data_IF_643016640488
#
_entry.id   IF_643016640488
#
_cell.length_a   1.000
_cell.length_b   1.000
_cell.length_c   1.000
_cell.angle_alpha   90.00
_cell.angle_beta   90.00
_cell.angle_gamma   90.00
#
_symmetry.space_group_name_H-M   'P 1'
#
loop_
_entity.id
_entity.type
_entity.pdbx_description
1 polymer ?
#
# COMPACT_ATOMS: atom_id res chain seq x y z
N UNK A 1 15.00 0.00 17.02
CA UNK A 1 15.21 -0.22 15.58
C UNK A 1 15.72 0.82 14.61
N UNK A 2 16.45 0.99 14.10
CA UNK A 2 17.05 2.75 13.49
C UNK A 2 16.88 1.66 11.67
N UNK A 3 16.05 2.82 11.26
CA UNK A 3 16.10 2.14 9.68
C UNK A 3 16.84 3.00 9.15
N UNK A 4 17.71 1.97 8.21
CA UNK A 4 19.45 2.97 7.89
C UNK A 4 18.30 3.41 6.41
N UNK A 5 18.74 4.86 5.84
CA UNK A 5 18.38 4.90 4.50
C UNK A 5 18.61 4.77 3.46
N UNK A 6 18.08 3.04 2.83
CA UNK A 6 18.32 2.99 1.78
C UNK A 6 18.04 3.73 0.71
N UNK A 7 18.81 4.43 -0.11
CA UNK A 7 18.65 4.91 -1.25
C UNK A 7 18.59 3.41 -2.59
N UNK A 8 17.46 3.25 -2.70
CA UNK A 8 17.59 2.22 -4.00
C UNK A 8 18.03 2.68 -5.32
N UNK A 9 19.03 2.01 -6.08
CA UNK A 9 19.10 2.71 -7.12
C UNK A 9 17.71 2.90 -8.47
N UNK A 10 18.55 4.30 -8.86
CA UNK A 10 17.31 4.90 -9.34
C UNK A 10 16.72 4.04 -11.15
N UNK A 11 18.28 3.16 -11.55
CA UNK A 11 17.82 1.64 -12.36
C UNK A 11 16.75 1.27 -11.93
N UNK A 12 16.84 0.70 -10.62
CA UNK A 12 15.28 -0.19 -10.44
C UNK A 12 14.15 0.32 -10.93
N UNK A 13 14.24 1.48 -10.76
CA UNK A 13 12.66 2.34 -10.99
C UNK A 13 12.78 2.67 -12.41
N UNK A 14 13.34 2.22 -13.14
CA UNK A 14 13.74 2.29 -15.12
C UNK A 14 13.45 0.78 -15.72
N UNK A 15 13.99 0.28 -14.87
CA UNK A 15 14.34 -1.79 -15.86
C UNK A 15 12.85 -1.93 -15.91
N UNK A 16 12.95 -2.23 -17.55
CA UNK A 16 11.51 -2.54 -18.17
C UNK A 16 11.29 -3.85 -18.39
N UNK A 17 12.25 -4.66 -17.35
CA UNK A 17 11.97 -6.16 -17.62
C UNK A 17 11.50 -6.54 -15.99
N UNK A 18 10.99 -5.48 -15.03
CA UNK A 18 10.82 -5.77 -13.70
C UNK A 18 9.25 -5.80 -13.54
N UNK A 19 9.17 -7.36 -13.06
CA UNK A 19 7.68 -7.66 -12.98
C UNK A 19 7.41 -7.51 -11.83
N UNK A 20 8.16 -7.87 -10.77
CA UNK A 20 8.10 -8.04 -9.39
C UNK A 20 8.97 -7.19 -8.54
N UNK A 21 8.59 -6.65 -7.00
CA UNK A 21 9.14 -5.79 -6.56
C UNK A 21 8.91 -6.33 -5.69
N UNK A 22 9.54 -6.16 -4.59
CA UNK A 22 9.69 -6.50 -2.90
C UNK A 22 10.32 -5.66 -2.32
N UNK A 23 9.72 -4.27 -1.47
CA UNK A 23 10.18 -3.68 -0.59
C UNK A 23 9.97 -4.47 0.64
N UNK A 24 10.98 -4.58 1.35
CA UNK A 24 10.68 -4.80 3.13
C UNK A 24 11.81 -3.89 4.18
N UNK A 25 11.08 -3.47 4.98
CA UNK A 25 11.77 -2.84 5.89
C UNK A 25 12.43 -1.55 5.84
N UNK A 26 12.22 -0.69 5.22
CA UNK A 26 12.87 0.45 4.41
C UNK A 26 11.94 1.51 4.51
N UNK A 27 12.42 2.94 4.48
CA UNK A 27 12.13 3.95 3.95
C UNK A 27 12.88 4.76 2.28
N UNK A 28 11.39 4.72 1.87
CA UNK A 28 10.86 5.45 0.53
C UNK A 28 11.09 6.58 1.16
N UNK A 29 11.95 7.53 0.83
CA UNK A 29 11.62 9.15 0.72
C UNK A 29 11.11 9.88 -0.52
N UNK A 30 11.62 9.30 -1.67
CA UNK A 30 10.81 10.18 -2.45
C UNK A 30 11.05 8.95 -3.96
N UNK A 31 10.69 9.21 -5.38
CA UNK A 31 10.83 8.53 -6.44
C UNK A 31 11.00 9.27 -7.11
N UNK A 32 12.44 8.56 -8.42
CA UNK A 32 13.18 9.73 -8.74
C UNK A 32 11.85 10.28 -10.25
N UNK A 33 12.18 11.48 -10.47
CA UNK A 33 11.34 11.88 -11.62
C UNK A 33 11.21 11.06 -12.71
N UNK A 34 11.71 10.81 -13.58
CA UNK A 34 11.83 9.26 -14.90
C UNK A 34 11.89 8.01 -14.40
N UNK A 35 11.05 7.93 -13.26
CA UNK A 35 10.59 6.04 -12.84
C UNK A 35 9.60 6.03 -13.13
N UNK A 36 9.62 4.55 -13.86
CA UNK A 36 8.50 4.29 -14.39
C UNK A 36 8.81 3.07 -14.70
N UNK A 37 8.40 1.98 -13.99
CA UNK A 37 7.42 0.63 -13.53
C UNK A 37 6.80 0.31 -14.82
N UNK A 38 6.61 0.33 -16.08
CA UNK A 38 6.01 -0.14 -16.54
C UNK A 38 5.29 -2.04 -16.83
N UNK A 39 6.42 -2.44 -16.63
CA UNK A 39 6.09 -4.27 -16.70
C UNK A 39 5.99 -4.73 -15.02
N UNK A 40 5.38 -3.65 -14.64
CA UNK A 40 5.91 -4.53 -13.08
C UNK A 40 4.11 -4.70 -12.71
N UNK A 41 4.17 -6.12 -12.10
CA UNK A 41 2.88 -6.69 -12.00
C UNK A 41 2.25 -6.79 -10.57
N UNK A 42 3.90 -7.19 -10.12
CA UNK A 42 3.33 -7.54 -8.72
C UNK A 42 4.34 -6.51 -7.76
N UNK A 43 3.71 -5.51 -6.16
CA UNK A 43 4.22 -5.23 -5.68
C UNK A 43 3.91 -5.10 -4.30
N UNK A 44 4.93 -5.51 -3.61
CA UNK A 44 4.89 -5.66 -2.15
C UNK A 44 5.41 -4.92 -1.44
N UNK A 45 4.82 -4.00 -0.33
CA UNK A 45 5.25 -3.57 0.47
C UNK A 45 5.17 -3.81 1.93
N UNK A 46 6.14 -4.00 2.44
CA UNK A 46 6.07 -4.54 3.79
C UNK A 46 7.11 -4.36 4.85
N UNK A 47 6.00 -3.21 5.84
CA UNK A 47 6.61 -2.32 6.53
C UNK A 47 7.49 -1.08 6.45
N UNK A 48 7.61 -0.73 5.00
CA UNK A 48 8.05 0.26 4.23
C UNK A 48 7.77 1.61 4.49
N UNK A 49 8.16 2.39 5.24
CA UNK A 49 8.12 3.80 5.69
C UNK A 49 8.21 4.72 4.61
N UNK A 50 7.13 5.80 4.28
CA UNK A 50 6.90 6.93 3.13
C UNK A 50 6.93 8.06 3.71
N UNK A 51 7.47 9.11 3.28
CA UNK A 51 7.56 10.48 3.61
C UNK A 51 6.05 10.95 4.06
N UNK A 52 5.30 10.57 3.07
CA UNK A 52 3.61 11.26 3.59
C UNK A 52 2.44 10.27 2.03
N UNK A 53 1.06 10.90 2.88
CA UNK A 53 0.39 10.10 1.74
C UNK A 53 0.40 10.32 0.62
N UNK A 54 1.26 11.49 -0.22
CA UNK A 54 1.17 11.82 -1.49
C UNK A 54 2.11 10.53 -1.90
N UNK A 55 3.77 10.21 -1.12
CA UNK A 55 4.36 9.34 -1.58
C UNK A 55 3.81 8.19 -2.04
N UNK A 56 2.86 7.85 -1.72
CA UNK A 56 2.04 6.16 -2.00
C UNK A 56 1.61 6.27 -3.36
N UNK A 57 1.03 7.42 -3.26
CA UNK A 57 0.34 7.84 -4.95
C UNK A 57 0.92 7.76 -5.76
N UNK A 58 2.70 8.46 -5.64
CA UNK A 58 3.01 8.61 -6.98
C UNK A 58 3.63 7.62 -7.22
N UNK A 59 4.53 6.53 -6.23
CA UNK A 59 4.52 5.11 -5.90
C UNK A 59 3.82 4.19 -7.05
N UNK A 60 2.21 4.51 -6.87
CA UNK A 60 1.48 3.48 -7.70
C UNK A 60 0.90 4.34 -9.08
N UNK A 61 1.13 5.00 -9.32
CA UNK A 61 1.26 6.18 -10.39
C UNK A 61 2.10 5.36 -11.52
N UNK A 62 3.84 5.20 -11.32
CA UNK A 62 4.65 4.95 -11.53
C UNK A 62 4.26 3.23 -12.22
N UNK A 63 3.28 2.43 -11.76
CA UNK A 63 3.22 0.98 -11.98
C UNK A 63 1.99 0.34 -12.86
N UNK A 64 1.89 1.03 -14.07
CA UNK A 64 0.72 1.34 -14.92
C UNK A 64 -0.28 -0.20 -15.06
N UNK A 65 0.77 -1.11 -14.83
CA UNK A 65 -0.07 -2.80 -14.76
C UNK A 65 0.32 -3.76 -14.10
N UNK A 66 0.25 -2.93 -12.91
CA UNK A 66 -0.07 -3.15 -11.56
C UNK A 66 -1.52 -4.39 -11.26
N UNK A 67 -0.49 -5.47 -11.04
CA UNK A 67 -1.96 -6.56 -11.36
C UNK A 67 -2.01 -7.09 -9.77
N UNK A 68 -0.91 -7.19 -8.67
CA UNK A 68 -0.82 -7.56 -7.32
C UNK A 68 -0.62 -6.47 -6.58
N UNK A 69 -1.08 -6.48 -5.27
CA UNK A 69 -0.79 -5.58 -4.09
C UNK A 69 -0.44 -5.88 -3.08
N UNK A 70 0.29 -6.39 -2.24
CA UNK A 70 0.75 -6.38 -0.77
C UNK A 70 0.93 -5.86 -0.42
N UNK A 71 0.26 -5.27 0.95
CA UNK A 71 0.67 -3.93 1.83
C UNK A 71 0.72 -4.71 3.41
N UNK A 72 1.64 -4.70 4.32
CA UNK A 72 1.90 -4.83 5.60
C UNK A 72 2.67 -3.59 5.94
N UNK A 73 1.76 -2.83 7.00
CA UNK A 73 2.53 -1.47 7.52
C UNK A 73 2.50 -1.47 8.62
N UNK A 74 3.78 -0.41 9.23
CA UNK A 74 4.66 -1.03 10.50
C UNK A 74 3.90 0.40 11.14
N UNK A 75 4.40 0.11 12.72
CA UNK A 75 3.93 1.17 13.37
C UNK A 75 4.56 2.77 13.24
N UNK A 76 5.45 2.79 12.32
CA UNK A 76 6.62 4.01 11.91
C UNK A 76 6.13 4.90 10.91
N UNK A 77 4.90 4.49 10.08
CA UNK A 77 4.62 5.33 8.65
C UNK A 77 4.04 6.44 8.99
N UNK A 78 4.41 7.81 8.39
CA UNK A 78 4.06 8.80 8.25
C UNK A 78 2.48 9.23 7.23
N UNK A 79 2.25 7.93 6.99
CA UNK A 79 1.02 7.86 5.81
C UNK A 79 -0.20 7.63 6.89
N UNK A 80 -1.23 8.57 6.81
CA UNK A 80 -2.57 8.63 7.44
C UNK A 80 -3.23 7.94 6.53
N UNK A 81 -3.68 7.98 5.08
CA UNK A 81 -4.50 7.47 4.23
C UNK A 81 -3.84 7.06 3.47
N UNK A 82 -3.57 5.41 3.74
CA UNK A 82 -2.32 4.91 2.18
C UNK A 82 -3.95 4.10 1.09
N UNK A 83 -3.79 5.42 0.49
CA UNK A 83 -4.73 5.73 -1.09
C UNK A 83 -4.64 4.63 -2.51
N UNK A 84 -5.26 3.56 -2.34
CA UNK A 84 -4.99 2.51 -3.94
C UNK A 84 -6.23 3.11 -4.90
N UNK A 85 -5.48 3.57 -5.69
CA UNK A 85 -6.34 4.34 -6.64
C UNK A 85 -5.41 3.57 -7.81
N UNK A 86 -5.99 1.98 -8.55
CA UNK A 86 -5.18 1.01 -9.31
C UNK A 86 -6.27 0.49 -9.98
N UNK A 87 -6.89 0.54 -11.51
CA UNK A 87 -7.63 0.07 -12.44
C UNK A 87 -7.62 -1.32 -12.65
N UNK A 88 -6.20 -1.79 -12.45
CA UNK A 88 -5.01 -2.78 -13.17
C UNK A 88 -5.38 -3.78 -12.17
N UNK A 89 -5.83 -3.58 -10.96
CA UNK A 89 -5.34 -4.13 -9.55
C UNK A 89 -6.67 -5.66 -9.61
N UNK A 90 -6.03 -6.79 -9.27
CA UNK A 90 -6.92 -8.28 -9.49
C UNK A 90 -6.80 -8.37 -8.34
N UNK A 91 -5.75 -8.91 -7.31
CA UNK A 91 -5.44 -9.05 -6.06
C UNK A 91 -4.72 -7.37 -4.88
N UNK A 92 -5.63 -7.30 -3.83
CA UNK A 92 -5.37 -7.41 -3.37
C UNK A 92 -5.19 -7.52 -1.20
N UNK A 93 -3.81 -7.34 -0.81
CA UNK A 93 -4.29 -8.35 0.39
C UNK A 93 -3.24 -7.18 1.01
N UNK A 94 -4.25 -6.74 2.77
CA UNK A 94 -3.31 -5.55 3.49
C UNK A 94 -3.68 -6.11 4.95
N UNK A 95 -2.46 -6.06 5.71
CA UNK A 95 -2.37 -6.18 7.09
C UNK A 95 -1.93 -5.27 7.42
N UNK A 96 -2.50 -4.41 8.48
CA UNK A 96 -2.30 -3.09 9.57
C UNK A 96 -2.38 -3.87 11.13
N UNK A 97 -2.23 -4.83 11.26
CA UNK A 97 -2.17 -5.51 12.72
C UNK A 97 -1.00 -5.44 13.51
N UNK A 98 -0.02 -4.80 12.57
CA UNK A 98 1.31 -4.70 13.34
C UNK A 98 1.66 -3.46 14.28
N UNK A 99 0.43 -2.94 14.49
CA UNK A 99 1.38 -1.28 14.95
C UNK A 99 1.17 -1.33 16.25
N UNK A 100 1.80 -0.75 16.55
CA UNK A 100 1.97 -0.30 18.88
C UNK A 100 0.96 1.01 19.13
N UNK A 101 0.90 1.63 18.40
CA UNK A 101 -0.10 3.22 18.48
C UNK A 101 -0.82 3.29 17.42
N UNK A 102 -2.09 3.86 17.83
CA UNK A 102 -2.87 4.58 16.77
C UNK A 102 -2.66 6.13 16.92
N UNK A 103 -2.25 6.71 15.27
CA UNK A 103 -1.73 8.16 14.79
C UNK A 103 -3.40 9.16 15.45
N UNK A 104 -3.01 9.95 15.89
CA UNK A 104 -4.50 11.51 16.16
C UNK A 104 -5.09 11.56 14.73
N UNK A 105 -6.41 11.47 14.84
CA UNK A 105 -6.96 11.97 13.71
C UNK A 105 -7.46 10.93 12.78
N UNK A 106 -7.69 11.43 11.28
CA UNK A 106 -8.50 10.32 10.06
C UNK A 106 -6.94 9.62 9.68
N UNK A 107 -7.13 8.37 9.59
CA UNK A 107 -6.06 7.22 9.73
C UNK A 107 -6.64 6.00 8.75
N UNK A 108 -6.07 5.51 7.99
CA UNK A 108 -6.90 4.13 7.48
C UNK A 108 -6.24 3.73 5.24
N UNK A 109 -7.72 3.33 4.42
CA UNK A 109 -7.24 3.22 3.59
C UNK A 109 -8.41 3.97 2.78
N UNK A 110 -8.39 4.32 1.51
CA UNK A 110 -8.87 4.21 0.72
C UNK A 110 -8.88 3.71 -0.71
N UNK A 111 -9.43 2.58 -1.20
CA UNK A 111 -9.50 2.06 -2.23
C UNK A 111 -10.04 1.74 -3.47
N UNK A 112 -9.78 2.38 -4.48
CA UNK A 112 -10.32 2.61 -5.43
C UNK A 112 -9.90 1.45 -6.51
N UNK A 113 -9.91 0.19 -7.03
CA UNK A 113 -9.51 -1.09 -7.60
C UNK A 113 -10.99 -1.78 -8.29
N UNK A 114 -11.36 -1.12 -9.43
CA UNK A 114 -12.37 -1.53 -10.53
C UNK A 114 -12.35 -2.72 -11.02
N UNK A 115 -11.16 -3.72 -11.12
CA UNK A 115 -10.73 -4.59 -11.87
C UNK A 115 -10.48 -5.74 -10.34
N UNK A 116 -10.69 -5.04 -8.92
CA UNK A 116 -10.17 -6.18 -8.13
C UNK A 116 -11.58 -7.46 -8.16
N UNK A 117 -10.30 -8.66 -8.17
CA UNK A 117 -11.07 -9.84 -8.01
C UNK A 117 -10.93 -10.45 -6.83
N UNK A 118 -10.05 -10.83 -6.14
CA UNK A 118 -9.16 -11.11 -4.88
C UNK A 118 -8.50 -9.84 -3.43
N UNK A 119 -9.75 -9.94 -2.47
CA UNK A 119 -9.24 -9.18 -1.79
C UNK A 119 -9.50 -9.67 -0.33
N UNK A 120 -8.56 -9.15 0.39
CA UNK A 120 -8.03 -9.51 1.85
C UNK A 120 -7.54 -8.54 3.20
N UNK A 121 -7.98 -8.13 3.75
CA UNK A 121 -7.81 -7.56 4.85
C UNK A 121 -7.84 -7.84 6.70
N UNK A 122 -6.67 -7.63 6.88
CA UNK A 122 -6.11 -7.80 8.26
C UNK A 122 -6.28 -6.03 8.83
N UNK A 123 -6.91 -5.76 9.80
CA UNK A 123 -7.17 -4.10 10.49
C UNK A 123 -7.40 -4.37 11.60
N UNK A 124 -7.03 -3.84 12.24
CA UNK A 124 -7.04 -3.79 13.64
C UNK A 124 -6.72 -2.32 14.34
N UNK A 125 -6.41 -1.02 13.54
CA UNK A 125 -5.94 0.06 14.01
C UNK A 125 -6.83 1.03 12.80
N UNK A 126 -7.09 1.10 11.77
CA UNK A 126 -7.71 2.08 10.94
C UNK A 126 -9.01 2.19 11.52
N UNK A 127 -9.33 3.64 11.88
CA UNK A 127 -10.49 4.34 11.84
C UNK A 127 -10.95 5.02 10.51
N UNK A 128 -10.76 4.44 9.45
CA UNK A 128 -11.14 5.10 8.07
C UNK A 128 -11.12 3.88 7.43
N UNK A 129 -11.70 3.52 6.80
CA UNK A 129 -11.83 2.47 5.67
C UNK A 129 -12.80 2.86 4.86
N UNK A 130 -12.66 3.22 3.36
CA UNK A 130 -13.56 3.45 2.33
C UNK A 130 -13.56 2.72 1.08
N UNK A 131 -14.15 1.75 0.68
CA UNK A 131 -14.02 0.84 -0.55
C UNK A 131 -15.29 1.57 -1.33
N UNK A 132 -14.48 1.44 -2.46
CA UNK A 132 -14.97 2.14 -4.18
C UNK A 132 -15.70 0.82 -4.58
N UNK A 133 -16.72 1.27 -5.82
CA UNK A 133 -17.61 0.08 -6.04
C UNK A 133 -16.65 -0.70 -7.00
N UNK A 134 -16.53 -2.28 -6.18
CA UNK A 134 -15.60 -3.15 -6.83
C UNK A 134 -15.95 -4.29 -7.40
N UNK A 135 -16.70 -4.01 -8.95
CA UNK A 135 -18.04 -4.99 -9.31
C UNK A 135 -17.42 -5.97 -10.06
N UNK A 136 -16.05 -6.74 -10.37
CA UNK A 136 -15.10 -7.88 -10.44
C UNK A 136 -14.98 -8.33 -9.18
N UNK A 137 -15.33 -8.50 -8.10
CA UNK A 137 -14.30 -8.80 -6.42
C UNK A 137 -15.41 -10.07 -6.48
N UNK A 138 -14.50 -11.19 -6.67
CA UNK A 138 -14.88 -13.08 -6.35
C UNK A 138 -15.36 -13.51 -5.68
N UNK A 139 -13.58 -12.58 -4.80
CA UNK A 139 -13.30 -13.32 -3.01
C UNK A 139 -13.02 -12.14 -2.45
N UNK A 140 -13.54 -12.48 -0.79
CA UNK A 140 -13.07 -11.67 -0.23
C UNK A 140 -12.81 -12.24 1.32
N UNK A 141 -11.63 -11.66 2.04
CA UNK A 141 -11.90 -12.08 3.54
C UNK A 141 -11.35 -10.97 4.18
N UNK A 142 -12.43 -10.86 5.41
CA UNK A 142 -12.32 -9.09 6.06
C UNK A 142 -12.09 -9.52 7.80
N UNK A 143 -11.23 -9.13 8.02
CA UNK A 143 -11.07 -8.98 9.53
C UNK A 143 -10.41 -7.81 9.85
N UNK A 144 -11.28 -7.07 10.67
CA UNK A 144 -11.46 -5.66 10.97
C UNK A 144 -12.19 -5.97 12.47
N UNK A 145 -11.00 -5.07 13.51
CA UNK A 145 -11.17 -4.90 14.92
C UNK A 145 -11.50 -3.84 14.88
N UNK A 146 -12.30 -3.16 15.53
CA UNK A 146 -12.74 -1.82 16.18
C UNK A 146 -12.46 -2.12 17.17
N UNK A 147 -11.74 -1.25 18.19
CA UNK A 147 -12.47 -1.10 19.48
C UNK A 147 -13.43 0.10 19.74
N UNK A 148 -14.73 -0.57 19.76
CA UNK A 148 -15.69 0.47 19.92
C UNK A 148 -15.58 0.87 21.27
N UNK A 149 -14.80 1.92 21.67
CA UNK A 149 -14.73 2.53 23.28
C UNK A 149 -15.84 4.05 22.88
N UNK A 150 -16.95 3.13 23.07
CA UNK A 150 -18.45 3.72 23.52
C UNK A 150 -18.08 4.89 24.85
N UNK A 151 -17.70 6.39 24.02
CA UNK A 151 -17.97 7.79 24.81
C UNK A 151 -19.16 8.34 24.71
#
# INVERSE_FOLDING_TARGET
>A
MVYNSFELPESLFSCPQLETLKLETLSLVDVPPNADLTCLKHLHLLSVKFSCDESVKTLLSICPRLEELVVRRSSYTNVKIFAINVPTLRSLSIDNSSRKSRPKGVHGFLINAPSLRCFSIRDSFSNYLRFRNMPKLVKSTVNVVSDIMIR
#
